data_IF_422593651713
#
_entry.id   IF_422593651713
#
_cell.length_a   1.000
_cell.length_b   1.000
_cell.length_c   1.000
_cell.angle_alpha   90.00
_cell.angle_beta   90.00
_cell.angle_gamma   90.00
#
_symmetry.space_group_name_H-M   'P 1'
#
loop_
_entity.id
_entity.type
_entity.pdbx_description
1 polymer ?
#
# COMPACT_ATOMS: atom_id res chain seq x y z
N UNK A 1 21.63 -7.05 1.61
CA UNK A 1 20.82 -6.20 2.35
C UNK A 1 19.01 -6.71 1.43
N UNK A 2 18.45 -7.51 2.24
CA UNK A 2 17.36 -8.10 1.81
C UNK A 2 16.15 -7.13 2.47
N UNK A 3 15.88 -5.85 2.40
CA UNK A 3 14.47 -5.37 2.82
C UNK A 3 13.46 -6.59 1.94
N UNK A 4 12.54 -6.47 3.18
CA UNK A 4 11.52 -7.25 2.25
C UNK A 4 10.62 -6.66 1.01
N UNK A 5 11.03 -7.52 -0.07
CA UNK A 5 10.17 -6.93 -1.25
C UNK A 5 8.70 -6.71 -1.20
N UNK A 6 8.98 -5.28 -1.45
CA UNK A 6 7.65 -4.66 -1.50
C UNK A 6 7.09 -4.51 -2.86
N UNK A 7 5.91 -5.12 -2.87
CA UNK A 7 4.84 -5.48 -4.20
C UNK A 7 4.06 -4.13 -3.91
N UNK A 8 4.22 -3.08 -5.47
CA UNK A 8 3.38 -2.90 -5.71
C UNK A 8 1.81 -3.32 -5.98
N UNK A 9 0.98 -2.52 -5.39
CA UNK A 9 -0.73 -3.08 -5.75
C UNK A 9 -0.88 -2.04 -6.79
N UNK A 10 -0.96 -0.73 -6.55
CA UNK A 10 -1.77 0.65 -7.44
C UNK A 10 -0.77 1.86 -7.35
N UNK A 11 -0.47 2.53 -8.06
CA UNK A 11 0.34 3.17 -8.73
C UNK A 11 -0.96 4.47 -8.40
N UNK A 12 -0.65 6.11 -8.43
CA UNK A 12 -1.50 6.82 -8.32
C UNK A 12 -0.24 7.89 -9.40
N UNK A 13 -1.40 8.67 -10.10
CA UNK A 13 -0.34 9.83 -10.37
C UNK A 13 -0.33 11.03 -9.77
N UNK A 14 0.48 11.68 -9.54
CA UNK A 14 1.03 12.61 -8.49
C UNK A 14 -0.20 13.94 -9.22
N UNK A 15 0.21 14.24 -10.29
CA UNK A 15 -0.62 15.31 -11.38
C UNK A 15 -2.55 14.88 -10.90
N UNK A 16 -2.72 13.75 -10.59
CA UNK A 16 -4.25 13.49 -10.52
C UNK A 16 -4.91 13.99 -9.51
N UNK A 17 -5.56 15.13 -10.09
CA UNK A 17 -6.43 15.86 -8.83
C UNK A 17 -7.96 15.59 -8.55
N UNK A 18 -8.15 14.41 -9.33
CA UNK A 18 -9.23 13.47 -8.99
C UNK A 18 -9.27 12.66 -7.52
N UNK A 19 -8.31 12.34 -7.17
CA UNK A 19 -7.02 11.16 -6.44
C UNK A 19 -7.29 11.92 -5.38
N UNK A 20 -8.03 12.06 -3.51
CA UNK A 20 -7.72 12.41 -2.71
C UNK A 20 -6.92 11.45 -2.02
N UNK A 21 -6.21 12.23 -1.00
CA UNK A 21 -5.58 11.64 0.19
C UNK A 21 -6.83 10.14 0.80
N UNK A 22 -8.02 10.78 1.14
CA UNK A 22 -8.80 9.77 1.74
C UNK A 22 -9.79 8.71 0.67
N UNK A 23 -9.24 8.53 -0.74
CA UNK A 23 -9.55 7.68 -1.70
C UNK A 23 -8.21 6.70 -1.02
N UNK A 24 -7.16 6.79 -1.57
CA UNK A 24 -5.95 6.60 -0.88
C UNK A 24 -5.97 5.54 0.39
N UNK A 25 -6.37 5.91 1.27
CA UNK A 25 -6.89 5.69 2.87
C UNK A 25 -7.65 4.81 2.64
N UNK A 26 -9.27 4.49 2.21
CA UNK A 26 -9.97 3.77 1.79
C UNK A 26 -9.47 2.74 0.78
N UNK A 27 -9.20 2.46 -0.10
CA UNK A 27 -7.95 1.38 -0.86
C UNK A 27 -7.46 1.29 0.02
N UNK A 28 -6.48 1.53 1.03
CA UNK A 28 -5.35 0.45 1.72
C UNK A 28 -6.57 -0.13 2.68
N UNK A 29 -7.22 0.22 3.26
CA UNK A 29 -8.27 -0.19 4.42
C UNK A 29 -8.90 -1.07 3.62
N UNK A 30 -9.61 -1.23 2.46
CA UNK A 30 -10.25 -2.14 1.75
C UNK A 30 -9.34 -3.41 1.72
N UNK A 31 -7.92 -3.01 1.10
CA UNK A 31 -6.83 -4.31 0.52
C UNK A 31 -6.12 -4.97 2.11
N UNK A 32 -6.73 -4.27 3.35
CA UNK A 32 -6.27 -4.89 4.23
C UNK A 32 -7.25 -5.90 5.02
N UNK A 33 -8.04 -5.33 4.67
CA UNK A 33 -9.29 -6.45 5.14
C UNK A 33 -9.31 -7.80 3.91
N UNK A 34 -9.03 -7.49 2.88
CA UNK A 34 -8.90 -8.97 1.62
C UNK A 34 -8.07 -9.08 2.19
N UNK A 35 -6.57 -8.94 2.15
CA UNK A 35 -5.49 -9.52 3.06
C UNK A 35 -5.08 -9.19 3.85
N UNK A 36 -5.70 -9.83 5.34
CA UNK A 36 -5.27 -9.33 6.83
C UNK A 36 -3.70 -10.37 6.96
N UNK A 37 -3.07 -10.89 6.40
CA UNK A 37 -1.88 -11.16 6.19
C UNK A 37 -1.08 -10.58 5.43
N UNK A 38 -1.25 -9.41 4.73
CA UNK A 38 -0.54 -8.82 4.22
C UNK A 38 -0.27 -7.29 5.47
N UNK A 39 0.55 -6.61 5.09
CA UNK A 39 0.85 -5.13 5.54
C UNK A 39 0.64 -3.96 4.41
N UNK A 40 -0.39 -3.48 4.17
CA UNK A 40 -0.44 -2.39 3.07
C UNK A 40 -0.23 -1.30 3.41
N UNK A 41 0.03 -0.36 2.53
CA UNK A 41 0.62 1.05 3.04
C UNK A 41 0.99 1.79 2.17
N UNK A 42 1.32 2.92 2.40
CA UNK A 42 1.54 4.24 1.55
C UNK A 42 2.77 4.41 1.35
N UNK A 43 3.28 4.36 0.05
CA UNK A 43 4.87 4.96 -0.33
C UNK A 43 4.99 6.68 -0.90
N UNK A 44 5.42 7.10 -0.43
CA UNK A 44 5.63 8.77 -0.83
C UNK A 44 6.52 9.03 -1.89
N UNK A 45 7.50 8.30 -1.73
CA UNK A 45 8.35 8.21 -3.11
C UNK A 45 7.82 7.79 -4.11
N UNK A 46 7.12 6.75 -3.92
CA UNK A 46 7.09 5.77 -5.37
C UNK A 46 5.06 6.31 -5.64
N UNK A 47 4.92 7.39 -4.78
CA UNK A 47 3.47 7.87 -5.05
C UNK A 47 2.26 6.56 -5.22
N UNK A 48 2.79 5.27 -4.19
CA UNK A 48 2.18 3.88 -5.20
C UNK A 48 1.19 3.34 -3.54
N UNK A 49 0.25 3.10 -3.57
CA UNK A 49 0.01 1.54 -2.87
C UNK A 49 0.81 0.46 -2.37
N UNK A 50 1.76 -0.36 -1.55
CA UNK A 50 2.43 -0.93 -1.39
C UNK A 50 2.08 -2.23 -0.47
N UNK A 51 2.61 -3.52 -0.90
CA UNK A 51 2.37 -4.02 0.42
C UNK A 51 3.53 -5.56 0.42
N UNK A 52 3.40 -5.38 1.41
CA UNK A 52 4.48 -6.85 1.78
C UNK A 52 3.90 -8.00 3.21
N UNK A 53 4.28 -9.00 3.23
CA UNK A 53 3.79 -10.28 4.02
C UNK A 53 4.28 -9.55 5.08
N UNK A 54 3.17 -9.71 6.07
CA UNK A 54 3.35 -9.25 7.48
C UNK A 54 4.28 -10.49 8.65
N UNK A 55 5.22 -10.28 8.79
CA UNK A 55 6.02 -10.50 9.72
C UNK A 55 5.27 -11.64 10.70
N UNK A 56 5.10 -12.94 10.48
CA UNK A 56 4.20 -13.56 11.27
C UNK A 56 5.29 -13.37 13.00
N UNK A 57 4.61 -12.38 13.99
CA UNK A 57 5.51 -12.52 15.13
C UNK A 57 5.18 -13.92 15.78
N UNK A 58 5.95 -14.65 15.67
CA UNK A 58 6.58 -15.79 16.48
C UNK A 58 6.37 -15.77 18.09
#
# INVERSE_FOLDING_TARGET
MGGEEKHIILRIDPNDESITLKDVMQRIQELQRQHPDLDVFWDGDEYAVCSRPKKQKD
#
